data_IF_171685446276
#
_entry.id   IF_171685446276
#
_cell.length_a   1.000
_cell.length_b   1.000
_cell.length_c   1.000
_cell.angle_alpha   90.00
_cell.angle_beta   90.00
_cell.angle_gamma   90.00
#
_symmetry.space_group_name_H-M   'P 1'
#
loop_
_entity.id
_entity.type
_entity.pdbx_description
1 polymer ?
#
# COMPACT_ATOMS: atom_id res chain seq x y z
N UNK A 1 -17.79 5.87 11.13
CA UNK A 1 -16.60 6.51 11.38
C UNK A 1 -15.18 6.16 10.34
N UNK A 2 -14.67 7.36 9.77
CA UNK A 2 -13.30 7.01 8.87
C UNK A 2 -12.09 7.33 9.85
N UNK A 3 -11.47 6.73 9.90
CA UNK A 3 -9.91 6.98 9.89
C UNK A 3 -9.03 7.49 9.06
N UNK A 4 -8.41 8.84 8.65
CA UNK A 4 -7.34 8.91 8.06
C UNK A 4 -5.99 9.68 8.54
N UNK A 5 -5.30 9.09 7.90
CA UNK A 5 -3.67 8.68 8.31
C UNK A 5 -2.84 9.19 6.99
N UNK A 6 -1.71 10.18 7.81
CA UNK A 6 -0.19 9.90 6.39
C UNK A 6 0.20 8.38 6.45
N UNK A 7 0.67 8.52 5.21
CA UNK A 7 1.20 7.31 4.74
C UNK A 7 2.37 7.05 3.71
N UNK A 8 2.97 6.21 3.17
CA UNK A 8 3.53 6.41 1.50
C UNK A 8 3.39 4.99 0.98
N UNK A 9 3.54 5.25 -0.53
CA UNK A 9 3.36 4.52 -0.94
C UNK A 9 5.09 3.79 -2.04
N UNK A 10 5.12 3.22 -2.04
CA UNK A 10 6.42 2.55 -2.72
C UNK A 10 6.22 2.35 -4.57
N UNK A 11 6.41 3.53 -5.47
CA UNK A 11 6.48 3.09 -7.13
C UNK A 11 7.30 2.28 -6.93
N UNK A 12 6.52 0.64 -7.64
CA UNK A 12 7.27 -0.54 -8.41
C UNK A 12 7.71 0.35 -9.97
N UNK A 13 9.07 0.77 -9.80
CA UNK A 13 9.35 0.91 -11.34
C UNK A 13 9.36 0.15 -12.10
N UNK A 14 8.51 0.18 -13.10
CA UNK A 14 7.82 -0.65 -14.24
C UNK A 14 7.88 -2.45 -14.38
N UNK A 15 6.89 -2.97 -13.64
CA UNK A 15 6.83 -4.16 -12.80
C UNK A 15 7.08 -5.16 -14.33
N UNK A 16 7.33 -5.06 -15.24
CA UNK A 16 7.07 -5.86 -16.73
C UNK A 16 8.93 -6.13 -16.92
N UNK A 17 9.54 -5.63 -16.65
CA UNK A 17 11.51 -5.51 -17.30
C UNK A 17 12.18 -6.05 -16.30
N UNK A 18 11.58 -5.76 -15.04
CA UNK A 18 12.90 -6.16 -14.50
C UNK A 18 12.87 -7.42 -13.14
N UNK A 19 13.79 -7.92 -13.40
CA UNK A 19 13.63 -9.09 -12.51
C UNK A 19 13.58 -9.37 -10.85
N UNK A 20 13.00 -10.51 -10.38
CA UNK A 20 11.60 -10.18 -9.47
C UNK A 20 12.74 -10.31 -7.86
N UNK A 21 14.03 -10.78 -7.99
CA UNK A 21 15.13 -10.55 -6.92
C UNK A 21 15.98 -9.66 -7.44
N UNK A 22 16.60 -9.37 -6.84
CA UNK A 22 17.69 -8.28 -7.16
C UNK A 22 18.54 -8.37 -5.81
N UNK A 23 19.95 -8.32 -5.67
CA UNK A 23 21.22 -8.32 -4.62
C UNK A 23 21.12 -6.70 -4.33
N UNK A 24 21.36 -5.95 -5.13
CA UNK A 24 21.44 -4.62 -4.88
C UNK A 24 20.36 -3.56 -5.48
N UNK A 25 19.42 -3.76 -4.59
CA UNK A 25 18.35 -3.05 -4.82
C UNK A 25 18.39 -1.76 -4.50
N UNK A 26 18.40 -0.66 -5.63
CA UNK A 26 18.19 0.84 -5.09
C UNK A 26 16.90 1.00 -3.93
N UNK A 27 17.46 2.15 -3.16
CA UNK A 27 16.08 2.53 -2.78
C UNK A 27 14.53 3.01 -3.16
N UNK A 28 13.72 2.18 -3.02
CA UNK A 28 12.56 2.18 -3.80
C UNK A 28 12.20 3.76 -3.15
N UNK A 29 11.17 4.72 -4.51
CA UNK A 29 10.65 6.14 -4.33
C UNK A 29 9.85 6.08 -3.64
N UNK A 30 9.84 6.89 -2.36
CA UNK A 30 8.23 6.79 -1.43
C UNK A 30 7.77 7.66 -1.53
N UNK A 31 6.36 7.54 -2.36
CA UNK A 31 5.71 8.92 -2.35
C UNK A 31 4.76 8.81 -1.27
N UNK A 32 4.65 10.61 -0.40
CA UNK A 32 3.57 10.29 0.45
C UNK A 32 1.78 10.36 -0.09
N UNK A 33 1.19 9.70 0.80
CA UNK A 33 0.09 9.47 0.16
C UNK A 33 -1.01 9.40 1.55
N UNK A 34 -2.91 10.03 1.61
CA UNK A 34 -3.31 9.52 2.49
C UNK A 34 -3.84 8.64 2.36
N UNK A 35 -3.82 7.64 3.59
CA UNK A 35 -4.43 6.52 3.65
C UNK A 35 -5.97 6.88 4.45
N UNK A 36 -6.88 5.83 3.86
CA UNK A 36 -8.37 5.76 4.34
C UNK A 36 -8.99 4.64 4.92
N UNK A 37 -8.86 4.68 6.08
CA UNK A 37 -9.17 3.22 6.95
C UNK A 37 -10.89 3.11 7.18
N UNK A 38 -11.52 2.39 7.20
CA UNK A 38 -13.05 1.94 7.53
C UNK A 38 -12.97 0.80 8.52
N UNK A 39 -13.95 0.59 9.14
CA UNK A 39 -14.05 0.10 10.14
C UNK A 39 -14.32 -1.46 9.68
N UNK A 40 -13.29 -2.40 10.29
CA UNK A 40 -13.37 -3.67 9.69
C UNK A 40 -14.91 -4.57 9.25
N UNK A 41 -15.47 -4.45 9.92
CA UNK A 41 -16.84 -4.68 9.88
C UNK A 41 -17.67 -4.97 8.61
N UNK A 42 -16.93 -3.23 8.08
CA UNK A 42 -18.01 -2.82 7.13
C UNK A 42 -16.88 -2.90 5.68
N UNK A 43 -16.06 -4.08 5.47
CA UNK A 43 -15.01 -4.37 4.50
C UNK A 43 -16.53 -5.20 3.74
N UNK A 44 -16.07 -5.51 2.37
CA UNK A 44 -16.70 -6.10 1.30
C UNK A 44 -17.89 -5.69 1.29
N UNK A 45 -18.37 -4.46 1.47
CA UNK A 45 -19.92 -4.15 1.29
C UNK A 45 -19.80 -3.17 0.14
N UNK A 46 -18.74 -2.56 -0.52
CA UNK A 46 -18.83 -1.88 -1.93
C UNK A 46 -18.13 -2.79 -3.11
N UNK A 47 -18.22 -3.67 -3.02
CA UNK A 47 -17.66 -4.80 -4.13
C UNK A 47 -16.28 -5.64 -3.64
N UNK A 48 -15.60 -6.21 -4.58
CA UNK A 48 -13.98 -6.54 -4.55
C UNK A 48 -13.34 -5.88 -4.63
N UNK A 49 -12.05 -6.22 -3.71
CA UNK A 49 -10.76 -5.75 -3.80
C UNK A 49 -9.82 -6.23 -2.47
N UNK A 50 -8.74 -5.65 -2.38
CA UNK A 50 -7.70 -5.83 -1.58
C UNK A 50 -7.91 -5.50 0.28
N UNK A 51 -7.67 -5.55 1.06
CA UNK A 51 -7.71 -5.57 2.26
C UNK A 51 -6.61 -6.18 3.20
N UNK A 52 -6.06 -5.39 4.39
CA UNK A 52 -5.04 -5.44 4.88
C UNK A 52 -5.50 -5.45 6.14
N UNK A 53 -5.28 -5.54 7.67
CA UNK A 53 -5.90 -5.05 8.94
C UNK A 53 -4.73 -4.86 9.83
N UNK A 54 -3.19 -4.94 9.45
CA UNK A 54 -2.12 -4.58 9.78
C UNK A 54 -1.34 -4.04 8.65
N UNK A 55 -1.13 -2.94 8.53
CA UNK A 55 -0.05 -2.26 7.88
C UNK A 55 1.57 -1.88 8.52
N UNK A 56 2.18 -1.77 7.55
CA UNK A 56 3.73 -1.67 8.10
C UNK A 56 3.37 -0.45 8.35
N UNK A 57 4.33 -0.35 9.39
CA UNK A 57 4.92 1.12 10.22
C UNK A 57 6.25 1.10 9.42
N UNK A 58 5.82 2.68 9.16
CA UNK A 58 6.75 3.31 8.35
C UNK A 58 7.94 4.05 8.31
#
# INVERSE_FOLDING_TARGET
>A
MLIQAEGVTHDAAEAGSEALWQYDRPAVQRQPKTLTFIPWFSWANRGEGEMRIWVDED
#
